data_IF_888564205742
#
_entry.id   IF_888564205742
#
_cell.length_a   1.000
_cell.length_b   1.000
_cell.length_c   1.000
_cell.angle_alpha   90.00
_cell.angle_beta   90.00
_cell.angle_gamma   90.00
#
_symmetry.space_group_name_H-M   'P 1'
#
loop_
_entity.id
_entity.type
_entity.pdbx_description
1 polymer ?
#
# COMPACT_ATOMS: atom_id res chain seq x y z
N UNK A 1 -10.87 16.09 9.92
CA UNK A 1 -8.86 16.30 9.98
C UNK A 1 -7.81 15.15 10.24
N UNK A 2 -8.57 14.12 10.83
CA UNK A 2 -7.78 12.84 11.19
C UNK A 2 -7.86 12.30 10.49
N UNK A 3 -9.30 11.77 9.88
CA UNK A 3 -9.53 11.11 7.88
C UNK A 3 -8.42 11.36 7.06
N UNK A 4 -8.26 12.61 6.94
CA UNK A 4 -7.59 13.09 5.89
C UNK A 4 -6.03 12.90 6.18
N UNK A 5 -5.54 13.00 7.33
CA UNK A 5 -4.18 12.90 7.66
C UNK A 5 -3.96 10.92 7.57
N UNK A 6 -5.13 10.25 7.91
CA UNK A 6 -4.88 8.82 7.69
C UNK A 6 -4.95 8.55 6.11
N UNK A 7 -5.56 9.17 5.65
CA UNK A 7 -5.54 9.02 4.19
C UNK A 7 -4.28 9.84 3.79
N UNK A 8 -3.38 10.18 3.62
CA UNK A 8 -2.37 10.77 3.42
C UNK A 8 -1.73 9.76 3.79
N UNK A 9 -1.72 9.21 4.99
CA UNK A 9 -0.65 7.96 5.97
C UNK A 9 -0.73 7.08 4.95
N UNK A 10 -2.07 6.58 4.43
CA UNK A 10 -2.46 5.29 3.82
C UNK A 10 -1.56 5.68 2.09
N UNK A 11 -2.36 6.33 1.71
CA UNK A 11 -1.55 6.74 0.23
C UNK A 11 0.65 6.82 0.44
N UNK A 12 0.59 7.66 1.00
CA UNK A 12 2.13 7.12 1.23
C UNK A 12 2.74 5.54 1.04
N UNK A 13 1.82 4.76 2.29
CA UNK A 13 2.11 3.27 2.45
C UNK A 13 1.87 2.50 1.35
N UNK A 14 0.91 2.93 0.28
CA UNK A 14 0.81 2.18 -1.05
C UNK A 14 1.36 2.25 -2.14
N UNK A 15 2.15 3.96 -2.23
CA UNK A 15 3.35 4.03 -2.62
C UNK A 15 4.28 3.92 -2.88
N UNK A 16 4.76 3.36 -1.46
CA UNK A 16 6.20 2.65 -1.09
C UNK A 16 5.82 1.45 -1.23
N UNK A 17 4.89 0.23 -0.99
CA UNK A 17 4.53 -1.03 -1.16
C UNK A 17 4.40 -0.86 -2.68
N UNK A 18 3.92 -0.41 -4.04
CA UNK A 18 4.23 -0.87 -4.74
C UNK A 18 5.85 -0.31 -5.72
N UNK A 19 6.24 0.46 -4.96
CA UNK A 19 8.05 0.87 -5.25
C UNK A 19 8.63 -0.56 -4.77
N UNK A 20 8.53 -0.94 -3.31
CA UNK A 20 9.41 -2.33 -3.15
C UNK A 20 8.95 -3.29 -4.09
N UNK A 21 7.48 -3.54 -3.82
CA UNK A 21 7.14 -4.81 -4.99
C UNK A 21 7.80 -4.55 -6.46
N UNK A 22 8.35 -3.32 -7.16
CA UNK A 22 9.23 -3.04 -8.24
C UNK A 22 10.57 -3.41 -8.17
N UNK A 23 10.90 -2.82 -7.01
CA UNK A 23 12.17 -3.50 -6.68
C UNK A 23 12.69 -4.66 -6.72
N UNK A 24 11.87 -5.13 -5.78
CA UNK A 24 11.46 -6.68 -5.19
C UNK A 24 11.88 -7.40 -6.73
N UNK A 25 10.83 -7.51 -8.38
CA UNK A 25 11.13 -7.71 -8.88
C UNK A 25 12.25 -7.71 -10.05
N UNK A 26 12.67 -6.80 -9.39
CA UNK A 26 14.22 -6.43 -10.23
C UNK A 26 15.14 -7.12 -9.53
N UNK A 27 15.45 -8.33 -8.66
CA UNK A 27 16.38 -8.47 -8.13
C UNK A 27 16.49 -10.00 -8.52
N UNK A 28 17.55 -10.47 -8.73
CA UNK A 28 18.11 -11.52 -9.35
C UNK A 28 17.44 -12.97 -8.50
N UNK A 29 17.25 -12.48 -7.15
CA UNK A 29 16.75 -13.48 -6.18
C UNK A 29 15.38 -12.61 -5.70
N UNK A 30 14.32 -13.57 -5.92
CA UNK A 30 12.93 -12.82 -5.59
C UNK A 30 12.72 -13.20 -4.68
N UNK A 31 12.40 -12.65 -3.48
CA UNK A 31 11.32 -13.27 -2.39
C UNK A 31 10.48 -13.08 -2.42
N UNK A 32 9.77 -14.23 -2.83
CA UNK A 32 8.12 -14.68 -2.79
C UNK A 32 7.04 -14.43 -1.68
N UNK A 33 7.87 -14.80 -0.49
CA UNK A 33 7.25 -13.72 1.08
C UNK A 33 7.39 -12.22 1.22
N UNK A 34 8.44 -11.37 0.17
CA UNK A 34 7.93 -10.14 0.46
C UNK A 34 7.21 -9.80 -0.81
N UNK A 35 7.12 -10.00 -1.68
CA UNK A 35 6.19 -9.98 -2.93
C UNK A 35 4.18 -10.00 -2.45
N UNK A 36 4.11 -11.61 -1.60
CA UNK A 36 3.11 -11.71 -1.33
C UNK A 36 2.61 -10.42 0.29
N UNK A 37 3.87 -10.76 0.56
CA UNK A 37 3.32 -9.77 1.81
C UNK A 37 3.18 -7.82 1.41
N UNK A 38 4.18 -7.55 0.55
CA UNK A 38 3.66 -6.30 -0.13
C UNK A 38 2.38 -6.09 -0.79
N UNK A 39 1.85 -7.57 -1.65
CA UNK A 39 0.85 -7.54 -1.90
C UNK A 39 -0.63 -7.18 -1.11
N UNK A 40 -0.39 -7.79 -0.22
CA UNK A 40 -1.13 -8.24 1.70
C UNK A 40 -1.74 -6.51 1.89
N UNK A 41 -0.32 -5.98 1.67
CA UNK A 41 -0.21 -4.68 2.48
C UNK A 41 -0.98 -3.95 1.28
N UNK A 42 -0.58 -3.77 -0.09
CA UNK A 42 -1.47 -3.00 -1.06
C UNK A 42 -3.06 -3.59 -0.73
N UNK A 43 -3.50 -4.28 -0.86
CA UNK A 43 -4.64 -4.81 -0.50
C UNK A 43 -5.76 -3.66 0.63
N UNK A 44 -5.05 -4.27 1.61
CA UNK A 44 -5.14 -3.31 3.27
C UNK A 44 -5.30 -1.89 2.80
N UNK A 45 -3.96 -1.34 2.53
CA UNK A 45 -4.11 0.04 2.29
C UNK A 45 -5.21 0.37 1.48
N UNK A 46 -5.43 0.09 0.09
CA UNK A 46 -6.79 0.41 -1.01
C UNK A 46 -8.17 0.19 -0.28
N UNK A 47 -8.21 -0.87 0.46
CA UNK A 47 -9.38 -0.68 1.44
C UNK A 47 -9.47 0.39 2.54
N UNK A 48 -8.77 0.82 3.16
CA UNK A 48 -8.67 1.54 4.14
C UNK A 48 -8.95 2.66 3.30
N UNK A 49 -7.96 3.06 2.37
CA UNK A 49 -8.18 4.33 1.52
C UNK A 49 -9.91 4.46 1.41
N UNK A 50 -10.35 3.56 0.41
CA UNK A 50 -11.76 3.37 -0.04
C UNK A 50 -12.67 3.80 0.64
N UNK A 51 -12.64 3.11 2.25
CA UNK A 51 -13.17 3.35 3.23
C UNK A 51 -13.12 4.98 3.93
N UNK A 52 -12.75 6.11 4.22
CA UNK A 52 -11.89 6.94 4.98
C UNK A 52 -12.66 7.69 3.25
N UNK A 53 -12.33 7.71 2.51
CA UNK A 53 -13.23 8.23 0.82
C UNK A 53 -14.57 8.04 0.73
N UNK A 54 -14.87 6.99 1.13
CA UNK A 54 -16.49 7.08 1.38
C UNK A 54 -17.07 7.29 1.97
N UNK A 55 -16.55 7.87 3.47
CA UNK A 55 -16.76 9.02 4.66
C UNK A 55 -16.62 10.11 4.24
N UNK A 56 -16.07 10.76 3.32
CA UNK A 56 -15.60 12.19 3.26
C UNK A 56 -16.79 12.90 1.75
N UNK A 57 -16.64 12.21 1.15
CA UNK A 57 -17.52 12.49 0.00
C UNK A 57 -19.03 11.43 0.30
#
# INVERSE_FOLDING_TARGET
MIDVVRLVIFIVVAIGAIINIYLEFNKPKKSIFSIVFLSVLLIGASGLIKDILSKLL
#
